data_IF_576925698636
#
_entry.id   IF_576925698636
#
_cell.length_a   1.000
_cell.length_b   1.000
_cell.length_c   1.000
_cell.angle_alpha   90.00
_cell.angle_beta   90.00
_cell.angle_gamma   90.00
#
_symmetry.space_group_name_H-M   'P 1'
#
loop_
_entity.id
_entity.type
_entity.pdbx_description
1 polymer ?
#
# COMPACT_ATOMS: atom_id res chain seq x y z
N UNK A 1 19.34 -7.96 5.84
CA UNK A 1 19.73 -8.20 4.25
C UNK A 1 18.81 -6.35 3.67
N UNK A 2 19.95 -5.44 2.77
CA UNK A 2 19.44 -4.94 2.45
C UNK A 2 19.23 -5.26 0.58
N UNK A 3 18.15 -4.65 0.38
CA UNK A 3 17.86 -4.99 -1.17
C UNK A 3 17.88 -3.48 -1.89
N UNK A 4 18.83 -3.21 -3.29
CA UNK A 4 18.68 -1.73 -3.92
C UNK A 4 17.23 -1.69 -4.43
N UNK A 5 16.66 -0.25 -4.76
CA UNK A 5 15.82 -0.01 -5.42
C UNK A 5 15.91 -0.25 -6.59
N UNK A 6 14.72 -0.81 -7.78
CA UNK A 6 14.43 -0.74 -9.14
C UNK A 6 15.01 0.48 -9.83
N UNK A 7 15.69 0.21 -10.15
CA UNK A 7 16.28 1.25 -11.50
C UNK A 7 15.53 1.49 -12.44
N UNK A 8 15.19 2.59 -13.23
CA UNK A 8 14.05 3.00 -14.19
C UNK A 8 14.10 2.12 -15.07
N UNK A 9 14.72 1.37 -15.42
CA UNK A 9 14.64 0.42 -16.55
C UNK A 9 14.35 -0.77 -15.73
N UNK A 10 14.57 -1.25 -14.72
CA UNK A 10 13.74 -2.33 -14.02
C UNK A 10 11.97 -2.08 -14.05
N UNK A 11 11.45 -1.07 -13.47
CA UNK A 11 10.04 -0.62 -13.79
C UNK A 11 10.01 -0.57 -14.94
N UNK A 12 10.07 -0.06 -15.94
CA UNK A 12 9.98 -0.63 -17.51
C UNK A 12 9.91 -1.75 -17.91
N UNK A 13 10.67 -2.61 -17.40
CA UNK A 13 11.13 -4.19 -17.59
C UNK A 13 9.45 -4.40 -17.06
N UNK A 14 9.29 -4.60 -16.14
CA UNK A 14 8.45 -4.50 -15.21
C UNK A 14 6.99 -4.36 -15.75
N UNK A 15 7.10 -3.36 -16.17
CA UNK A 15 5.57 -2.90 -16.82
C UNK A 15 5.32 -3.64 -18.42
N UNK A 16 6.53 -3.85 -19.09
CA UNK A 16 6.47 -4.81 -19.85
C UNK A 16 5.78 -5.97 -19.71
N UNK A 17 6.59 -7.21 -18.88
CA UNK A 17 6.19 -8.28 -18.06
C UNK A 17 4.76 -8.32 -17.38
N UNK A 18 3.88 -7.24 -16.79
CA UNK A 18 2.95 -6.92 -16.62
C UNK A 18 1.92 -6.99 -17.84
N UNK A 19 1.99 -6.38 -18.91
CA UNK A 19 1.44 -6.42 -19.81
C UNK A 19 1.07 -7.07 -20.18
N UNK A 20 2.02 -7.95 -20.53
CA UNK A 20 2.21 -9.18 -21.48
C UNK A 20 1.25 -10.56 -20.64
N UNK A 21 1.57 -10.65 -18.88
CA UNK A 21 0.64 -11.51 -18.21
C UNK A 21 -0.72 -11.17 -18.14
N UNK A 22 -1.08 -9.76 -18.36
CA UNK A 22 -2.46 -9.18 -18.61
C UNK A 22 -2.91 -9.47 -19.80
N UNK A 23 -2.12 -10.14 -20.92
CA UNK A 23 -2.77 -10.12 -21.91
C UNK A 23 -3.47 -11.41 -21.95
N UNK A 24 -2.28 -12.28 -21.16
CA UNK A 24 -2.79 -14.09 -21.02
C UNK A 24 -3.66 -14.18 -20.42
N UNK A 25 -3.62 -13.29 -19.40
CA UNK A 25 -4.40 -13.89 -17.77
C UNK A 25 -6.39 -13.59 -18.34
N UNK A 26 -6.56 -12.96 -19.23
CA UNK A 26 -7.89 -13.41 -20.44
C UNK A 26 -9.22 -12.98 -18.97
N UNK A 27 -9.14 -11.77 -18.83
CA UNK A 27 -10.30 -11.65 -17.48
C UNK A 27 -10.08 -12.11 -16.51
N UNK A 28 -9.28 -12.52 -15.61
CA UNK A 28 -9.05 -12.90 -14.10
C UNK A 28 -8.92 -14.52 -14.23
N UNK A 29 -8.49 -15.35 -15.16
CA UNK A 29 -8.80 -16.71 -15.06
C UNK A 29 -7.40 -17.52 -15.34
N UNK A 30 -7.06 -17.09 -16.27
CA UNK A 30 -5.83 -17.75 -16.99
C UNK A 30 -6.19 -18.89 -18.06
N UNK A 31 -5.29 -18.76 -19.03
CA UNK A 31 -5.66 -20.46 -19.89
C UNK A 31 -5.61 -21.53 -19.29
N UNK A 32 -5.95 -22.28 -20.06
CA UNK A 32 -6.25 -23.84 -19.82
C UNK A 32 -4.86 -24.37 -19.94
N UNK A 33 -4.14 -25.58 -19.42
CA UNK A 33 -2.74 -26.18 -19.60
C UNK A 33 -3.63 -26.86 -21.14
N UNK A 34 -2.76 -27.49 -21.56
CA UNK A 34 -2.82 -28.18 -23.22
C UNK A 34 -1.93 -29.37 -22.84
N UNK A 35 -2.06 -30.19 -23.93
CA UNK A 35 -1.13 -31.54 -24.03
C UNK A 35 0.31 -31.35 -23.98
N UNK A 36 1.15 -31.76 -23.20
CA UNK A 36 2.34 -31.77 -22.62
C UNK A 36 2.81 -31.61 -21.48
N UNK A 37 4.24 -31.61 -21.38
CA UNK A 37 4.45 -31.13 -19.71
C UNK A 37 3.97 -30.16 -19.17
N UNK A 38 4.12 -30.59 -17.73
CA UNK A 38 3.01 -29.48 -16.94
C UNK A 38 3.80 -28.65 -16.20
N UNK A 39 4.88 -28.68 -16.34
CA UNK A 39 6.21 -27.59 -15.23
C UNK A 39 7.25 -27.47 -16.05
N UNK A 40 7.45 -26.71 -16.58
CA UNK A 40 8.59 -25.88 -16.41
C UNK A 40 9.83 -26.19 -16.14
N UNK A 41 9.96 -26.06 -14.71
CA UNK A 41 11.12 -26.68 -13.59
C UNK A 41 11.37 -27.71 -13.55
N UNK A 42 10.22 -28.79 -13.67
CA UNK A 42 10.39 -30.44 -14.02
C UNK A 42 11.09 -30.49 -14.98
N UNK A 43 10.74 -29.96 -16.18
CA UNK A 43 11.08 -30.17 -17.87
C UNK A 43 12.78 -29.86 -17.92
N UNK A 44 13.05 -28.81 -17.31
CA UNK A 44 14.58 -28.68 -17.37
C UNK A 44 15.34 -28.78 -16.21
N UNK A 45 14.94 -29.80 -15.16
CA UNK A 45 15.43 -30.29 -14.41
C UNK A 45 16.95 -30.49 -14.54
N UNK A 46 17.34 -31.32 -15.87
CA UNK A 46 18.40 -31.54 -15.81
C UNK A 46 19.42 -30.72 -15.94
N UNK A 47 19.63 -29.71 -15.82
CA UNK A 47 20.84 -28.51 -15.83
C UNK A 47 20.84 -28.07 -17.42
N UNK A 48 19.19 -28.37 -18.47
CA UNK A 48 18.66 -28.34 -19.39
C UNK A 48 18.61 -26.55 -19.35
N UNK A 49 19.41 -26.04 -20.36
CA UNK A 49 18.48 -24.71 -20.66
C UNK A 49 17.67 -24.15 -21.50
N UNK A 50 16.99 -23.43 -21.06
CA UNK A 50 15.59 -22.82 -21.93
C UNK A 50 16.26 -22.64 -23.60
N UNK A 51 15.40 -23.71 -24.53
CA UNK A 51 15.44 -23.93 -25.56
C UNK A 51 13.96 -23.01 -26.39
N UNK A 52 14.28 -22.31 -27.29
CA UNK A 52 12.85 -21.40 -27.84
C UNK A 52 12.69 -22.53 -28.91
N UNK A 53 13.47 -22.94 -29.38
CA UNK A 53 13.18 -23.96 -30.70
C UNK A 53 12.55 -25.54 -30.56
N UNK A 54 12.67 -25.71 -29.05
CA UNK A 54 12.21 -26.77 -28.78
C UNK A 54 10.46 -26.98 -28.21
N UNK A 55 9.73 -27.30 -29.21
CA UNK A 55 8.40 -27.92 -28.72
C UNK A 55 7.73 -28.19 -26.95
N UNK A 56 8.83 -28.98 -26.44
CA UNK A 56 8.35 -29.62 -25.18
C UNK A 56 8.70 -28.61 -24.33
N UNK A 57 10.18 -27.66 -24.08
CA UNK A 57 10.14 -26.51 -23.44
C UNK A 57 9.22 -25.01 -23.73
N UNK A 58 8.45 -24.96 -24.83
CA UNK A 58 7.53 -24.19 -25.06
C UNK A 58 5.91 -24.52 -24.80
N UNK A 59 5.93 -25.56 -24.65
CA UNK A 59 4.36 -26.62 -24.05
C UNK A 59 4.64 -26.32 -22.38
N UNK A 60 5.61 -26.88 -22.14
CA UNK A 60 5.92 -26.98 -20.52
C UNK A 60 6.35 -25.39 -19.78
N UNK A 61 6.43 -23.98 -20.56
CA UNK A 61 6.52 -22.63 -20.49
C UNK A 61 5.06 -22.16 -20.45
N UNK A 62 4.17 -22.71 -21.11
CA UNK A 62 3.17 -22.01 -21.54
C UNK A 62 1.84 -23.15 -20.18
N UNK A 63 1.82 -24.52 -20.28
CA UNK A 63 1.27 -24.94 -18.93
C UNK A 63 1.72 -24.47 -17.32
N UNK A 64 2.91 -24.04 -17.22
CA UNK A 64 3.48 -23.49 -16.09
C UNK A 64 2.53 -22.28 -15.76
N UNK A 65 2.73 -21.34 -17.23
CA UNK A 65 1.96 -20.18 -17.19
C UNK A 65 0.57 -20.20 -16.44
N UNK A 66 -0.02 -21.17 -17.23
CA UNK A 66 -1.36 -21.52 -17.44
C UNK A 66 -1.92 -21.70 -15.76
N UNK A 67 -0.95 -22.84 -15.28
CA UNK A 67 -1.03 -22.88 -13.25
C UNK A 67 -1.14 -21.84 -13.03
N UNK A 68 -0.03 -21.19 -13.03
CA UNK A 68 0.26 -19.57 -12.35
C UNK A 68 -0.85 -18.72 -11.98
N UNK A 69 -1.25 -18.31 -13.44
CA UNK A 69 -2.59 -17.36 -13.76
C UNK A 69 -3.74 -18.12 -13.15
N UNK A 70 -4.13 -19.32 -13.01
CA UNK A 70 -4.92 -19.83 -12.57
C UNK A 70 -4.86 -19.82 -10.91
N UNK A 71 -3.98 -20.27 -10.53
CA UNK A 71 -3.77 -20.19 -8.78
C UNK A 71 -4.17 -19.56 -8.45
N UNK A 72 -3.67 -18.13 -8.77
CA UNK A 72 -4.16 -16.90 -7.97
C UNK A 72 -4.05 -15.96 -9.38
N UNK A 73 -5.19 -15.26 -10.08
CA UNK A 73 -5.64 -14.18 -11.06
C UNK A 73 -5.20 -13.08 -10.29
N UNK A 74 -4.44 -12.40 -11.37
CA UNK A 74 -4.27 -11.09 -11.40
C UNK A 74 -2.85 -11.01 -10.39
N UNK A 75 -2.01 -12.11 -9.75
CA UNK A 75 -0.98 -11.58 -8.76
C UNK A 75 -0.30 -10.62 -9.05
N UNK A 76 0.17 -10.79 -10.67
CA UNK A 76 1.53 -10.37 -11.16
C UNK A 76 0.69 -8.85 -11.13
N UNK A 77 -0.42 -8.44 -10.83
CA UNK A 77 -0.45 -7.33 -11.02
C UNK A 77 -0.44 -6.44 -9.63
N UNK A 78 -0.73 -7.33 -8.84
CA UNK A 78 -1.08 -7.13 -7.55
C UNK A 78 1.07 -6.62 -6.77
N UNK A 79 1.73 -7.61 -7.48
CA UNK A 79 3.02 -7.64 -7.14
C UNK A 79 3.68 -6.68 -7.43
N UNK A 80 3.48 -6.49 -9.00
CA UNK A 80 4.66 -5.69 -10.14
C UNK A 80 4.29 -4.26 -9.66
N UNK A 81 2.42 -4.07 -10.11
CA UNK A 81 2.21 -2.36 -9.81
C UNK A 81 2.45 -2.25 -8.42
N UNK A 82 2.17 -3.17 -7.11
CA UNK A 82 2.48 -2.92 -5.87
C UNK A 82 3.68 -2.26 -5.36
N UNK A 83 4.98 -3.04 -6.19
CA UNK A 83 6.13 -3.06 -5.65
C UNK A 83 6.48 -1.63 -6.77
N UNK A 84 6.40 -1.33 -7.44
CA UNK A 84 6.93 -0.47 -8.60
C UNK A 84 6.36 0.94 -8.65
N UNK A 85 4.53 0.87 -8.36
CA UNK A 85 3.85 2.05 -8.79
C UNK A 85 3.27 2.42 -7.60
N UNK A 86 3.53 1.24 -6.57
CA UNK A 86 3.12 1.72 -4.77
C UNK A 86 4.16 1.71 -4.18
N UNK A 87 4.91 0.92 -3.78
CA UNK A 87 6.34 1.05 -2.72
C UNK A 87 7.39 2.05 -3.38
N UNK A 88 7.51 1.79 -4.21
CA UNK A 88 8.69 2.53 -5.40
C UNK A 88 8.08 3.93 -5.40
N UNK A 89 6.94 4.22 -5.90
CA UNK A 89 6.46 5.53 -6.28
C UNK A 89 6.58 7.02 -5.35
N UNK A 90 7.81 7.18 -5.34
CA UNK A 90 7.88 8.68 -4.29
C UNK A 90 6.60 9.04 -4.08
N UNK A 91 6.10 9.67 -5.01
CA UNK A 91 4.54 10.46 -4.01
C UNK A 91 4.02 9.89 -2.88
N UNK A 92 4.17 8.52 -2.80
CA UNK A 92 3.55 7.75 -1.80
C UNK A 92 4.43 7.58 -0.28
N UNK A 93 6.03 8.25 -0.69
CA UNK A 93 6.89 8.59 0.65
C UNK A 93 6.78 7.44 1.39
N UNK A 94 6.97 6.90 0.76
CA UNK A 94 6.97 4.62 1.61
C UNK A 94 8.71 4.57 1.88
N UNK A 95 9.20 4.92 1.03
CA UNK A 95 10.68 4.55 1.12
C UNK A 95 11.31 5.92 0.74
N UNK A 96 12.83 5.93 1.84
CA UNK A 96 13.56 7.49 1.69
C UNK A 96 14.14 7.65 -0.03
N UNK A 97 13.63 8.50 -0.29
CA UNK A 97 14.22 8.97 -1.93
C UNK A 97 15.68 9.07 -2.27
N UNK A 98 16.59 9.37 -0.73
CA UNK A 98 17.72 9.69 -0.98
C UNK A 98 18.46 8.35 -0.95
N UNK A 99 18.01 7.20 -0.31
CA UNK A 99 18.62 5.83 -0.63
C UNK A 99 18.16 5.22 -1.75
N UNK A 100 19.54 4.58 -2.28
CA UNK A 100 19.80 3.36 -3.60
C UNK A 100 18.91 2.11 -2.64
N UNK A 101 18.74 1.90 -1.84
CA UNK A 101 18.00 0.79 -1.46
C UNK A 101 16.64 0.61 -0.90
N UNK A 102 15.83 -0.25 -0.63
CA UNK A 102 14.23 -0.23 -0.21
C UNK A 102 14.11 -0.13 1.51
N UNK A 103 14.91 1.41 1.65
CA UNK A 103 14.70 1.74 3.12
C UNK A 103 13.73 2.76 3.38
N UNK A 104 12.73 2.49 4.44
CA UNK A 104 11.97 3.54 4.92
C UNK A 104 12.14 4.97 4.95
N UNK A 105 11.18 5.67 4.49
CA UNK A 105 11.06 7.28 4.36
C UNK A 105 11.68 7.67 5.85
N UNK A 106 12.53 8.73 6.24
CA UNK A 106 12.74 9.54 7.39
C UNK A 106 11.79 9.70 8.46
N UNK A 107 10.37 10.40 7.88
CA UNK A 107 9.21 10.76 8.19
C UNK A 107 8.41 9.43 8.98
N UNK A 108 8.94 8.69 8.31
CA UNK A 108 7.95 7.28 8.80
C UNK A 108 8.47 6.91 10.16
N UNK A 109 10.13 6.66 9.89
CA UNK A 109 11.44 6.30 11.17
C UNK A 109 10.96 7.14 12.11
N UNK A 110 11.10 8.45 11.95
CA UNK A 110 10.47 9.55 13.08
C UNK A 110 9.38 9.37 13.96
N UNK A 111 8.13 8.84 12.53
CA UNK A 111 7.07 8.84 13.17
C UNK A 111 6.62 7.81 14.41
N UNK A 112 7.37 6.28 13.97
CA UNK A 112 7.41 5.51 14.59
C UNK A 112 8.28 5.54 16.01
N UNK A 113 9.40 6.42 16.12
CA UNK A 113 9.95 6.42 17.13
C UNK A 113 9.05 6.83 18.42
N UNK A 114 8.39 8.06 17.57
CA UNK A 114 7.13 8.82 18.40
C UNK A 114 6.61 8.13 18.86
N UNK A 115 5.47 7.31 18.14
CA UNK A 115 4.92 6.54 18.57
C UNK A 115 5.66 5.48 19.89
N UNK A 116 6.46 4.87 19.41
CA UNK A 116 7.12 3.90 20.61
C UNK A 116 7.34 4.83 21.84
N UNK A 117 8.20 6.08 22.01
CA UNK A 117 8.62 7.02 23.22
C UNK A 117 6.71 6.94 23.41
N UNK A 118 6.01 7.65 23.09
CA UNK A 118 4.48 8.10 23.53
C UNK A 118 3.83 6.61 23.81
N UNK A 119 4.05 5.17 23.61
CA UNK A 119 3.07 4.63 23.81
C UNK A 119 2.31 4.09 24.48
N UNK A 120 2.69 4.32 25.81
CA UNK A 120 1.44 4.13 27.19
C UNK A 120 1.02 5.38 27.87
N UNK A 121 1.40 6.37 27.10
CA UNK A 121 0.57 7.85 27.40
C UNK A 121 -0.08 8.41 26.23
N UNK A 122 -0.32 7.99 25.07
CA UNK A 122 -0.49 8.38 23.52
C UNK A 122 -2.02 8.38 24.11
N UNK A 123 -2.90 7.30 24.20
CA UNK A 123 -4.16 7.19 24.41
C UNK A 123 -4.85 7.92 25.71
N UNK A 124 -3.92 8.17 26.95
CA UNK A 124 -4.77 8.65 28.16
C UNK A 124 -3.89 10.12 27.94
N UNK A 125 -2.92 10.70 27.52
CA UNK A 125 -2.68 11.85 27.02
C UNK A 125 -4.04 12.75 25.85
N UNK A 126 -4.11 12.00 24.90
CA UNK A 126 -5.68 11.85 24.11
C UNK A 126 -6.66 12.15 24.54
N UNK A 127 -6.74 11.61 25.40
CA UNK A 127 -8.18 11.65 26.30
C UNK A 127 -8.32 12.68 27.47
N UNK A 128 -7.06 13.02 27.99
CA UNK A 128 -6.84 13.87 28.61
C UNK A 128 -7.08 15.54 28.23
N UNK A 129 -6.74 15.17 27.16
CA UNK A 129 -6.44 16.55 26.54
C UNK A 129 -7.64 17.03 25.95
N UNK A 130 -8.40 15.80 25.34
CA UNK A 130 -9.75 16.05 24.75
C UNK A 130 -10.75 16.27 25.69
N UNK A 131 -10.95 15.66 27.00
CA UNK A 131 -11.62 16.06 28.07
C UNK A 131 -11.44 17.81 28.42
N UNK A 132 -10.10 18.00 28.55
CA UNK A 132 -9.88 19.52 28.70
C UNK A 132 -10.30 20.39 27.61
N UNK A 133 -10.46 19.86 26.41
CA UNK A 133 -11.44 20.87 25.62
C UNK A 133 -12.36 21.01 25.50
N UNK A 134 -13.08 19.74 25.95
CA UNK A 134 -14.45 19.87 25.77
C UNK A 134 -14.89 20.41 27.30
N UNK A 135 -14.32 21.00 28.29
CA UNK A 135 -14.60 21.41 29.59
C UNK A 135 -14.83 22.71 28.98
N UNK A 136 -13.40 23.39 28.58
CA UNK A 136 -13.18 25.18 28.27
C UNK A 136 -14.24 25.37 26.87
N UNK A 137 -14.59 24.58 25.89
CA UNK A 137 -15.69 24.76 25.21
C UNK A 137 -16.92 24.60 25.95
N UNK A 138 -17.47 24.34 27.10
CA UNK A 138 -18.44 24.29 28.65
C UNK A 138 -18.60 25.11 28.55
N UNK A 139 -17.40 26.20 29.29
CA UNK A 139 -17.40 26.82 30.26
C UNK A 139 -17.30 28.46 29.13
N UNK A 140 -16.87 28.05 28.11
CA UNK A 140 -17.02 29.11 27.13
C UNK A 140 -18.54 29.68 26.63
N UNK A 141 -19.31 28.47 26.35
CA UNK A 141 -20.81 28.36 25.85
C UNK A 141 -21.59 29.09 27.07
N UNK A 142 -21.21 28.54 28.50
CA UNK A 142 -22.21 28.94 29.44
C UNK A 142 -21.44 30.36 29.74
N UNK A 143 -20.90 30.99 29.55
CA UNK A 143 -20.20 32.51 30.27
C UNK A 143 -20.96 33.43 29.21
N UNK A 144 -21.21 33.07 27.74
CA UNK A 144 -21.76 33.45 26.34
C UNK A 144 -23.62 33.48 26.61
N UNK A 145 -23.87 32.64 27.18
CA UNK A 145 -25.33 32.30 27.55
C UNK A 145 -25.37 33.03 28.84
N UNK A 146 -24.76 32.99 29.46
CA UNK A 146 -25.38 33.74 30.96
C UNK A 146 -25.06 35.67 30.48
N UNK A 147 -23.80 35.96 29.73
CA UNK A 147 -24.08 37.05 29.78
C UNK A 147 -25.05 37.53 28.32
N UNK A 148 -25.88 36.63 27.43
CA UNK A 148 -27.11 36.65 26.63
C UNK A 148 -28.07 36.89 27.34
N UNK A 149 -28.55 36.45 28.61
CA UNK A 149 -29.55 36.16 29.39
C UNK A 149 -29.28 37.59 30.30
N UNK A 150 -28.21 38.21 30.74
CA UNK A 150 -28.42 39.13 31.76
C UNK A 150 -28.48 40.60 30.49
N UNK A 151 -28.01 40.62 29.11
CA UNK A 151 -28.64 41.68 28.51
C UNK A 151 -29.83 41.85 28.17
N UNK A 152 -30.75 40.58 28.01
CA UNK A 152 -31.94 40.28 27.67
C UNK A 152 -32.87 40.60 29.18
N UNK A 153 -32.63 40.69 30.29
CA UNK A 153 -33.22 40.97 31.38
C UNK A 153 -33.14 42.10 31.45
N UNK A 154 -32.24 43.18 31.38
CA UNK A 154 -31.60 44.18 31.39
C UNK A 154 -32.59 45.17 30.16
N UNK A 155 -33.10 44.71 29.05
CA UNK A 155 -33.77 44.68 28.18
C UNK A 155 -35.35 44.99 28.25
N UNK A 156 -35.47 43.61 29.38
CA UNK A 156 -36.89 43.75 30.20
C UNK A 156 -37.18 44.33 31.10
N UNK A 157 -36.30 44.82 31.72
CA UNK A 157 -36.07 45.20 33.04
C UNK A 157 -36.57 47.16 32.93
N UNK A 158 -36.26 47.69 31.95
CA UNK A 158 -36.12 48.58 31.16
C UNK A 158 -37.74 49.51 30.45
N UNK A 159 -38.32 49.53 31.11
CA UNK A 159 -39.83 50.17 30.48
C UNK A 159 -39.45 51.40 29.91
N UNK A 160 -40.22 51.73 28.55
CA UNK A 160 -39.92 53.09 28.06
C UNK A 160 -40.84 54.12 29.23
#
# INVERSE_FOLDING_TARGET
MKMARPSARDIDAADELHWVLSAIDSRWGGPWATDGPDDLRATLAADEEFDCDNREHLQALYNHLAKLLRRAPNFYGRVINGMCHVICWDHNAILDPADDCLSLHPDLVAGLALLHKHRSDFLPRLEREARAAVAAQVEHSAATHLTAMRAGWAQKASPA
#
